data_IF_288692155740
#
_entry.id   IF_288692155740
#
_cell.length_a   1.000
_cell.length_b   1.000
_cell.length_c   1.000
_cell.angle_alpha   90.00
_cell.angle_beta   90.00
_cell.angle_gamma   90.00
#
_symmetry.space_group_name_H-M   'P 1'
#
loop_
_entity.id
_entity.type
_entity.pdbx_description
1 polymer ?
#
# COMPACT_ATOMS: atom_id res chain seq x y z
N UNK A 1 6.22 -1.69 -29.39
CA UNK A 1 6.16 -0.35 -29.25
C UNK A 1 5.48 -0.63 -27.81
N UNK A 2 4.44 0.85 -27.47
CA UNK A 2 4.40 1.35 -25.74
C UNK A 2 3.15 0.22 -26.02
N UNK A 3 2.06 -0.03 -26.57
CA UNK A 3 0.69 -0.97 -26.80
C UNK A 3 1.59 -2.72 -26.57
N UNK A 4 2.62 -3.25 -26.57
CA UNK A 4 3.16 -4.50 -26.57
C UNK A 4 3.95 -4.17 -25.21
N UNK A 5 4.08 -3.31 -24.64
CA UNK A 5 5.05 -3.01 -23.53
C UNK A 5 3.70 -2.79 -22.71
N UNK A 6 2.31 -1.89 -22.68
CA UNK A 6 1.25 -2.19 -21.70
C UNK A 6 0.82 -3.71 -21.72
N UNK A 7 0.21 -4.00 -22.65
CA UNK A 7 0.42 -5.48 -22.55
C UNK A 7 1.03 -6.77 -21.17
N UNK A 8 2.53 -6.45 -21.44
CA UNK A 8 3.31 -6.95 -21.03
C UNK A 8 3.73 -6.14 -19.11
N UNK A 9 3.15 -5.31 -18.82
CA UNK A 9 3.31 -4.91 -17.60
C UNK A 9 1.86 -4.47 -16.58
N UNK A 10 0.80 -4.92 -17.47
CA UNK A 10 -0.41 -4.36 -17.15
C UNK A 10 -0.49 -6.15 -16.11
N UNK A 11 -0.37 -7.01 -16.09
CA UNK A 11 -0.36 -8.13 -14.64
C UNK A 11 0.58 -7.84 -13.68
N UNK A 12 1.15 -7.05 -14.40
CA UNK A 12 2.50 -7.14 -13.22
C UNK A 12 2.51 -5.68 -12.25
N UNK A 13 1.43 -4.79 -12.45
CA UNK A 13 1.57 -3.63 -12.19
C UNK A 13 -0.42 -3.01 -12.10
N UNK A 14 -0.60 -2.32 -10.93
CA UNK A 14 -1.88 -2.12 -10.19
C UNK A 14 -2.50 -0.36 -10.49
N UNK A 15 -0.98 0.00 -10.76
CA UNK A 15 -0.91 1.83 -11.07
C UNK A 15 -2.34 1.90 -12.44
N UNK A 16 -2.55 2.99 -12.54
CA UNK A 16 -2.90 3.56 -13.79
C UNK A 16 -2.21 3.58 -14.92
N UNK A 17 -2.20 3.63 -16.15
CA UNK A 17 -1.91 3.41 -17.29
C UNK A 17 -2.00 4.22 -18.52
N UNK A 18 -1.48 5.05 -18.66
CA UNK A 18 -1.95 6.68 -19.40
C UNK A 18 -1.13 6.54 -20.47
N UNK A 19 -1.87 6.23 -21.85
CA UNK A 19 -1.11 6.23 -23.21
C UNK A 19 -0.65 7.61 -23.69
N UNK A 20 0.43 8.57 -23.81
CA UNK A 20 0.67 9.49 -24.65
C UNK A 20 0.84 9.44 -26.20
N UNK A 21 0.34 9.97 -27.02
CA UNK A 21 0.46 8.95 -28.52
C UNK A 21 0.24 10.25 -29.19
N UNK A 22 0.94 10.09 -30.69
CA UNK A 22 0.36 10.89 -31.89
C UNK A 22 -0.63 10.03 -32.81
N UNK A 23 -0.92 8.87 -32.20
CA UNK A 23 -1.95 7.87 -32.71
C UNK A 23 -3.37 8.70 -32.55
N UNK A 24 -4.35 8.90 -33.38
CA UNK A 24 -5.53 10.30 -33.14
C UNK A 24 -6.56 9.14 -33.64
N UNK A 25 -6.27 7.47 -34.48
CA UNK A 25 -7.84 6.62 -35.14
C UNK A 25 -8.24 6.45 -33.74
N UNK A 26 -9.36 6.17 -33.65
CA UNK A 26 -10.70 5.48 -32.99
C UNK A 26 -9.96 4.05 -32.83
N UNK A 27 -9.89 3.28 -33.62
CA UNK A 27 -9.64 1.85 -33.93
C UNK A 27 -8.21 1.93 -32.80
N UNK A 28 -7.08 3.01 -32.58
CA UNK A 28 -5.88 2.69 -31.88
C UNK A 28 -5.86 3.13 -30.55
N UNK A 29 -7.51 3.79 -30.00
CA UNK A 29 -7.93 4.45 -28.79
C UNK A 29 -8.28 2.87 -28.54
N UNK A 30 -9.64 2.52 -29.00
CA UNK A 30 -10.10 1.50 -28.69
C UNK A 30 -9.17 0.44 -28.25
N UNK A 31 -8.05 -0.09 -28.95
CA UNK A 31 -6.68 -1.18 -29.15
C UNK A 31 -6.19 -0.75 -27.77
N UNK A 32 -5.55 0.35 -27.71
CA UNK A 32 -5.08 0.73 -26.59
C UNK A 32 -5.66 0.66 -25.01
N UNK A 33 -7.34 0.99 -25.28
CA UNK A 33 -8.06 0.83 -23.48
C UNK A 33 -8.45 -0.59 -23.96
N UNK A 34 -8.31 -1.72 -24.58
CA UNK A 34 -8.46 -2.88 -24.74
C UNK A 34 -7.52 -3.95 -24.22
N UNK A 35 -6.63 -3.20 -24.52
CA UNK A 35 -5.25 -4.08 -23.71
C UNK A 35 -4.63 -3.89 -22.36
N UNK A 36 -5.12 -2.80 -21.52
CA UNK A 36 -5.25 -2.66 -20.17
C UNK A 36 -5.08 -1.22 -20.07
N UNK A 37 -5.38 -0.22 -20.93
CA UNK A 37 -4.77 1.53 -20.36
C UNK A 37 -5.72 1.72 -19.68
N UNK A 38 -5.58 3.28 -18.74
CA UNK A 38 -6.91 3.27 -18.12
C UNK A 38 -7.30 5.15 -18.68
N UNK A 39 -5.98 5.55 -19.99
CA UNK A 39 -6.41 6.83 -20.54
C UNK A 39 -5.88 7.26 -21.63
N UNK A 40 -5.98 7.46 -22.31
CA UNK A 40 -5.47 8.01 -23.91
C UNK A 40 -5.26 9.72 -24.09
N UNK A 41 -4.18 9.92 -24.11
CA UNK A 41 -4.39 11.50 -24.54
C UNK A 41 -3.19 11.35 -25.69
N UNK A 42 -3.60 12.20 -26.43
CA UNK A 42 -3.41 12.48 -28.28
C UNK A 42 -2.05 14.15 -28.24
N UNK A 43 -1.20 13.62 -29.02
CA UNK A 43 -0.30 14.65 -28.95
C UNK A 43 -1.06 15.44 -30.30
N UNK A 44 -0.26 17.01 -30.21
CA UNK A 44 -0.22 17.85 -29.25
C UNK A 44 -1.35 17.97 -28.15
N UNK A 45 -0.85 17.86 -26.94
CA UNK A 45 -1.93 17.72 -25.73
C UNK A 45 -1.05 19.17 -24.40
N UNK A 46 -1.99 19.69 -24.17
CA UNK A 46 -1.69 20.61 -23.03
C UNK A 46 -0.98 19.91 -21.73
N UNK A 47 0.08 20.75 -21.09
CA UNK A 47 0.30 20.25 -19.81
C UNK A 47 -0.89 20.23 -18.42
N UNK A 48 -1.91 21.00 -18.63
CA UNK A 48 -2.43 21.24 -17.74
C UNK A 48 -3.77 20.19 -17.72
N UNK A 49 -3.91 19.54 -18.82
CA UNK A 49 -4.68 18.49 -19.22
C UNK A 49 -3.98 17.34 -18.55
N UNK A 50 -2.65 16.81 -19.50
CA UNK A 50 -2.47 15.88 -18.56
C UNK A 50 -2.13 15.34 -17.29
N UNK A 51 -1.84 16.97 -16.60
CA UNK A 51 -1.57 17.02 -14.92
C UNK A 51 -3.04 17.00 -14.44
N UNK A 52 -4.77 17.34 -14.75
CA UNK A 52 -6.00 17.00 -14.48
C UNK A 52 -6.37 16.03 -14.45
N UNK A 53 -5.78 14.94 -15.85
CA UNK A 53 -6.01 13.54 -15.69
C UNK A 53 -5.67 12.54 -15.07
N UNK A 54 -3.84 12.74 -14.71
CA UNK A 54 -2.98 11.83 -13.73
C UNK A 54 -3.60 12.41 -12.48
N UNK A 55 -4.61 13.78 -12.00
CA UNK A 55 -4.87 13.63 -10.68
C UNK A 55 -6.58 13.25 -10.60
N UNK A 56 -7.05 13.19 -11.72
CA UNK A 56 -8.64 12.23 -12.16
C UNK A 56 -8.48 10.96 -11.60
N UNK A 57 -7.45 10.26 -12.07
CA UNK A 57 -7.17 8.84 -12.04
C UNK A 57 -6.56 8.44 -10.45
N UNK A 58 -5.34 9.25 -9.75
CA UNK A 58 -4.98 9.09 -8.92
C UNK A 58 -5.89 9.38 -7.86
N UNK A 59 -7.22 10.31 -7.83
CA UNK A 59 -7.85 10.13 -7.10
C UNK A 59 -9.13 9.21 -7.19
N UNK A 60 -9.27 8.62 -8.23
CA UNK A 60 -10.26 7.27 -8.39
C UNK A 60 -9.64 6.43 -7.86
N UNK A 61 -8.40 6.04 -7.79
CA UNK A 61 -7.89 4.68 -7.26
C UNK A 61 -7.62 4.84 -6.10
N UNK A 62 -7.23 6.11 -5.33
CA UNK A 62 -7.70 6.86 -3.75
C UNK A 62 -9.20 6.06 -3.51
N UNK A 63 -10.04 6.43 -4.30
CA UNK A 63 -11.58 5.86 -4.04
C UNK A 63 -11.92 4.47 -3.51
N UNK A 64 -11.21 3.99 -5.15
CA UNK A 64 -11.27 2.49 -5.21
C UNK A 64 -10.82 1.91 -3.88
N UNK A 65 -9.63 2.51 -3.84
CA UNK A 65 -8.85 1.80 -2.53
C UNK A 65 -9.64 2.38 -1.30
N UNK A 66 -10.90 2.70 -1.44
CA UNK A 66 -11.50 2.18 0.72
C UNK A 66 -10.60 0.92 0.52
N UNK A 67 -9.34 1.29 1.10
CA UNK A 67 -7.90 0.62 1.58
C UNK A 67 -8.49 -0.08 2.49
N UNK A 68 -9.03 -0.97 2.99
CA UNK A 68 -9.09 -2.19 3.57
C UNK A 68 -8.31 -3.33 3.20
N UNK A 69 -7.40 -3.35 4.09
CA UNK A 69 -6.44 -4.70 3.98
C UNK A 69 -7.08 -6.03 4.68
N UNK A 70 -7.34 -7.02 3.99
CA UNK A 70 -8.11 -8.14 5.19
C UNK A 70 -7.12 -8.90 5.02
N UNK A 71 -7.23 -9.57 6.55
CA UNK A 71 -6.28 -10.83 6.90
C UNK A 71 -7.23 -11.75 7.28
N UNK A 72 -6.87 -13.13 6.96
CA UNK A 72 -7.52 -13.52 7.69
C UNK A 72 -7.11 -14.58 9.19
N UNK A 73 -8.09 -14.45 9.84
CA UNK A 73 -9.33 -14.98 10.08
C UNK A 73 -10.34 -14.09 10.26
N UNK A 74 -9.53 -12.62 10.94
CA UNK A 74 -10.78 -11.56 11.37
C UNK A 74 -9.87 -10.30 11.45
N UNK A 75 -9.02 -10.30 10.84
CA UNK A 75 -8.15 -8.66 10.58
C UNK A 75 -8.68 -8.01 9.99
N UNK A 76 -9.11 -6.60 10.03
CA UNK A 76 -9.14 -5.95 9.09
C UNK A 76 -8.21 -4.63 8.87
N UNK A 77 -7.59 -3.82 8.55
CA UNK A 77 -7.02 -2.72 8.39
C UNK A 77 -8.29 -1.69 7.82
N UNK A 78 -8.52 -0.36 8.19
CA UNK A 78 -9.15 0.48 7.35
C UNK A 78 -7.20 1.47 7.56
N UNK A 79 -7.26 1.75 6.20
CA UNK A 79 -5.74 2.62 6.05
C UNK A 79 -6.43 3.95 5.49
N UNK A 80 -7.65 4.37 5.38
CA UNK A 80 -8.07 5.75 5.74
C UNK A 80 -8.65 6.49 7.18
N UNK A 81 -9.13 5.71 7.79
CA UNK A 81 -9.18 5.70 9.31
C UNK A 81 -7.99 5.44 9.97
N UNK A 82 -7.07 4.84 9.52
CA UNK A 82 -5.61 4.20 10.10
C UNK A 82 -5.92 3.73 11.43
N UNK A 83 -6.90 2.25 11.21
CA UNK A 83 -7.56 1.82 12.47
C UNK A 83 -7.66 0.39 12.22
N UNK A 84 -7.38 -0.63 12.76
CA UNK A 84 -6.72 -2.27 13.30
C UNK A 84 -8.73 -2.53 13.76
N UNK A 85 -9.00 -4.02 13.14
CA UNK A 85 -10.37 -4.22 13.73
C UNK A 85 -10.04 -5.37 13.58
N UNK A 86 -9.99 -6.29 14.96
CA UNK A 86 -10.30 -7.72 14.75
C UNK A 86 -12.23 -8.18 15.50
N UNK A 87 -12.45 -9.05 14.25
CA UNK A 87 -13.47 -9.50 14.63
C UNK A 87 -14.88 -8.07 14.66
N UNK A 88 -14.24 -7.09 14.16
CA UNK A 88 -15.57 -5.86 14.09
C UNK A 88 -14.97 -5.14 15.04
N UNK A 89 -14.29 -5.03 16.11
CA UNK A 89 -14.13 -4.41 17.20
C UNK A 89 -12.70 -3.88 17.02
N UNK A 90 -12.77 -2.51 16.91
CA UNK A 90 -11.53 -1.48 16.93
C UNK A 90 -10.35 -1.90 17.94
N UNK A 91 -9.17 -2.21 17.77
CA UNK A 91 -8.21 -2.18 18.18
C UNK A 91 -7.44 -0.67 18.70
N UNK A 92 -7.01 -0.36 20.22
CA UNK A 92 -7.16 0.75 20.69
C UNK A 92 -5.66 0.90 20.25
N UNK A 93 -4.95 1.19 19.02
CA UNK A 93 -3.72 1.65 18.68
C UNK A 93 -3.16 3.19 18.78
N UNK A 94 -2.01 3.61 19.22
CA UNK A 94 -1.09 4.21 18.86
C UNK A 94 -0.82 4.31 17.34
N UNK A 95 -0.96 5.50 16.98
CA UNK A 95 -0.47 5.97 15.42
C UNK A 95 0.71 5.49 15.17
N UNK A 96 1.78 5.45 16.19
CA UNK A 96 3.01 4.61 15.91
C UNK A 96 2.94 2.80 16.03
N UNK A 97 1.60 2.53 16.42
CA UNK A 97 1.62 1.52 16.70
C UNK A 97 0.63 0.89 15.39
N UNK A 98 -0.25 1.64 15.18
CA UNK A 98 -0.91 1.35 13.86
C UNK A 98 0.18 1.67 12.69
N UNK A 99 1.19 2.23 12.96
CA UNK A 99 2.03 2.41 11.51
C UNK A 99 3.01 0.91 11.75
N UNK A 100 3.35 0.46 12.29
CA UNK A 100 4.43 -0.74 12.40
C UNK A 100 3.22 -2.15 11.86
N UNK A 101 2.39 -1.85 12.71
CA UNK A 101 1.56 -3.20 12.17
C UNK A 101 0.93 -2.88 10.87
N UNK A 102 0.47 -1.67 10.17
CA UNK A 102 0.31 -1.90 8.68
C UNK A 102 1.62 -1.99 7.87
N UNK A 103 2.95 -1.45 8.41
CA UNK A 103 3.56 -1.74 7.50
C UNK A 103 4.25 -3.14 7.68
N UNK A 104 4.35 -4.00 8.73
CA UNK A 104 4.44 -5.66 9.01
C UNK A 104 3.23 -6.23 8.02
N UNK A 105 2.17 -5.77 8.14
CA UNK A 105 0.93 -6.86 7.27
C UNK A 105 1.26 -6.40 5.77
N UNK A 106 1.32 -5.36 5.22
CA UNK A 106 1.66 -4.96 3.89
C UNK A 106 2.74 -6.09 3.42
N UNK A 107 3.76 -6.10 3.96
CA UNK A 107 4.81 -7.16 3.82
C UNK A 107 5.39 -8.47 4.56
N UNK A 108 4.24 -9.34 4.72
CA UNK A 108 3.38 -10.34 5.31
C UNK A 108 4.70 -11.37 4.63
N UNK A 109 4.81 -12.21 5.75
CA UNK A 109 6.06 -13.40 5.72
C UNK A 109 7.60 -12.57 5.60
N UNK A 110 7.94 -11.62 5.32
CA UNK A 110 8.55 -10.93 5.27
C UNK A 110 9.63 -9.99 6.53
N UNK A 111 10.61 -10.65 7.03
CA UNK A 111 11.34 -10.20 8.32
C UNK A 111 12.00 -9.13 8.20
N UNK A 112 11.94 -8.07 9.08
CA UNK A 112 12.54 -6.91 9.31
C UNK A 112 13.09 -6.68 10.63
N UNK A 113 14.19 -5.75 10.63
CA UNK A 113 15.08 -5.50 11.53
C UNK A 113 14.36 -4.10 12.26
N UNK A 114 14.63 -4.10 13.22
CA UNK A 114 13.98 -2.81 14.29
C UNK A 114 14.59 -1.70 13.44
N UNK A 115 16.05 -1.30 13.41
CA UNK A 115 16.02 -0.57 12.41
C UNK A 115 15.75 0.12 11.07
N UNK A 116 15.30 -0.97 9.85
CA UNK A 116 14.43 -0.92 9.10
C UNK A 116 12.61 -0.45 9.28
N UNK A 117 12.33 -0.72 10.53
CA UNK A 117 10.89 -1.13 10.49
C UNK A 117 11.08 0.85 11.59
N UNK A 118 12.01 1.23 12.24
CA UNK A 118 12.30 2.41 13.29
C UNK A 118 12.49 3.50 11.53
N UNK A 119 12.98 3.65 10.39
CA UNK A 119 13.44 4.03 9.50
C UNK A 119 12.08 4.34 8.53
N UNK A 120 11.66 3.59 8.38
CA UNK A 120 10.06 3.41 7.46
C UNK A 120 8.84 3.95 8.07
N UNK A 121 9.19 4.19 9.69
CA UNK A 121 8.08 4.58 10.59
C UNK A 121 7.92 5.80 10.69
N UNK A 122 9.15 6.13 11.34
CA UNK A 122 9.93 7.37 11.50
C UNK A 122 10.52 8.32 10.59
N UNK A 123 11.54 7.57 9.96
CA UNK A 123 11.97 8.34 9.46
C UNK A 123 13.15 8.31 9.33
N UNK A 124 14.47 9.15 9.42
CA UNK A 124 15.47 8.59 9.15
C UNK A 124 16.36 9.43 9.99
N UNK A 125 15.44 11.05 10.31
CA UNK A 125 16.05 12.15 10.93
C UNK A 125 15.96 11.42 12.66
N UNK A 126 15.49 10.39 12.82
CA UNK A 126 15.29 10.06 14.39
C UNK A 126 16.40 9.14 14.67
N UNK A 127 17.23 9.97 16.06
CA UNK A 127 17.50 8.94 16.87
C UNK A 127 17.29 7.50 17.30
N UNK A 128 17.69 6.32 16.22
CA UNK A 128 17.21 5.43 16.41
C UNK A 128 17.65 4.55 17.97
N UNK A 129 16.79 4.74 19.03
CA UNK A 129 16.72 3.84 20.25
C UNK A 129 15.61 2.51 19.46
N UNK A 130 16.86 1.43 19.10
CA UNK A 130 16.10 -0.04 19.00
C UNK A 130 15.62 -0.38 20.07
N UNK A 131 15.36 0.01 21.37
CA UNK A 131 14.64 -0.31 22.47
C UNK A 131 13.45 0.41 22.27
N UNK A 132 13.05 1.49 21.46
CA UNK A 132 11.35 2.09 21.07
C UNK A 132 10.97 0.50 20.26
N UNK A 133 11.00 0.23 19.00
CA UNK A 133 10.73 -0.97 18.81
C UNK A 133 9.82 -2.25 19.50
N UNK A 134 11.23 -2.79 20.08
CA UNK A 134 10.61 -3.75 21.06
C UNK A 134 9.57 -3.62 22.03
N UNK A 135 9.51 -2.22 22.71
CA UNK A 135 8.44 -1.86 23.43
C UNK A 135 7.64 -1.53 22.69
N UNK A 136 7.34 -0.17 21.37
CA UNK A 136 5.79 -0.97 20.88
C UNK A 136 5.47 -2.34 20.25
N UNK A 137 5.91 -3.42 19.68
CA UNK A 137 5.91 -4.73 19.60
C UNK A 137 5.41 -5.01 20.65
N UNK A 138 5.89 -5.04 22.20
CA UNK A 138 4.87 -5.49 23.33
C UNK A 138 4.19 -5.22 23.60
N UNK A 139 3.88 -3.48 23.37
CA UNK A 139 2.21 -2.75 23.51
C UNK A 139 1.44 -3.60 22.38
N UNK A 140 1.82 -3.92 21.08
CA UNK A 140 0.74 -4.22 20.53
C UNK A 140 0.49 -5.70 20.38
N UNK A 141 1.32 -6.68 20.71
CA UNK A 141 1.05 -7.66 21.00
C UNK A 141 0.16 -8.06 22.44
N UNK A 142 0.37 -7.11 23.68
CA UNK A 142 -0.49 -7.18 24.66
C UNK A 142 -2.22 -6.71 23.95
N UNK A 143 -2.00 -5.13 23.18
CA UNK A 143 -3.50 -5.17 22.66
C UNK A 143 -4.22 -6.44 21.77
N UNK A 144 -3.25 -7.21 21.33
CA UNK A 144 -4.05 -8.31 20.00
C UNK A 144 -4.10 -9.52 21.15
N UNK A 145 -3.54 -9.88 22.34
CA UNK A 145 -3.91 -10.79 23.18
C UNK A 145 -5.58 -10.48 23.62
N UNK A 146 -5.72 -9.42 24.01
CA UNK A 146 -6.99 -9.80 24.35
C UNK A 146 -8.15 -10.16 22.79
N UNK A 147 -7.74 -9.86 21.47
CA UNK A 147 -8.40 -10.74 20.41
C UNK A 147 -8.09 -12.51 20.29
N UNK A 148 -7.11 -12.83 20.94
CA UNK A 148 -7.01 -14.00 20.97
C UNK A 148 -5.90 -14.23 19.84
N UNK A 149 -5.44 -13.42 18.89
CA UNK A 149 -4.14 -13.37 18.03
C UNK A 149 -3.14 -12.70 18.27
N UNK A 150 -2.25 -13.28 17.25
CA UNK A 150 -0.57 -12.74 17.36
C UNK A 150 0.03 -13.06 16.48
N UNK A 151 -0.20 -12.20 15.04
CA UNK A 151 -0.18 -12.29 13.73
C UNK A 151 1.44 -11.94 13.77
N UNK A 152 2.20 -11.17 15.05
CA UNK A 152 3.58 -10.86 14.84
C UNK A 152 4.19 -11.76 15.51
N UNK A 153 5.28 -12.49 14.55
CA UNK A 153 6.61 -13.51 14.94
C UNK A 153 8.11 -12.03 15.34
N UNK A 154 8.45 -13.31 16.27
CA UNK A 154 9.73 -12.67 16.44
C UNK A 154 10.58 -13.43 15.61
N UNK A 155 11.63 -13.03 14.54
CA UNK A 155 12.94 -13.79 14.04
C UNK A 155 13.96 -13.23 15.03
N UNK A 156 14.47 -14.36 15.89
CA UNK A 156 15.92 -14.29 17.11
C UNK A 156 17.09 -13.72 16.21
N UNK A 157 17.57 -12.51 16.81
CA UNK A 157 18.82 -11.82 15.97
C UNK A 157 18.70 -11.54 15.04
N UNK A 158 17.68 -10.93 14.22
CA UNK A 158 16.80 -10.53 13.23
C UNK A 158 15.92 -9.47 13.81
N UNK A 159 14.62 -9.41 13.71
CA UNK A 159 13.88 -8.46 14.18
C UNK A 159 12.51 -9.46 13.97
N UNK A 160 11.15 -8.82 13.23
CA UNK A 160 9.75 -9.34 13.64
C UNK A 160 9.56 -9.15 12.04
N UNK A 161 8.40 -9.84 11.98
CA UNK A 161 7.62 -10.74 10.94
C UNK A 161 5.99 -10.31 11.23
N UNK A 162 5.24 -10.18 10.32
CA UNK A 162 3.47 -10.63 9.72
C UNK A 162 3.83 -11.92 9.26
N UNK A 163 2.90 -13.06 10.15
CA UNK A 163 2.91 -14.24 9.80
C UNK A 163 1.33 -14.17 8.40
#
# INVERSE_FOLDING_TARGET
DGFEFCKQIRNMVDCPILFLTAKTLEEDILFGLGIGADDYITKPFRVQELRARVAAHLRREKREHHSTLSFEPNIKFDLSARALYVSEQQVPFTKSEYSICEYLARNRGQVFTKEQIYETVFGIDGISDNSTISTHIKNIRAKLEHFKISPISTVWGIGYKWE
#
